data_IF_210279021237
#
_entry.id   IF_210279021237
#
_cell.length_a   1.000
_cell.length_b   1.000
_cell.length_c   1.000
_cell.angle_alpha   90.00
_cell.angle_beta   90.00
_cell.angle_gamma   90.00
#
_symmetry.space_group_name_H-M   'P 1'
#
loop_
_entity.id
_entity.type
_entity.pdbx_description
1 polymer ?
#
# COMPACT_ATOMS: atom_id res chain seq x y z
N UNK A 1 -11.15 9.04 10.84
CA UNK A 1 -10.07 9.40 11.16
C UNK A 1 -9.20 9.07 10.33
N UNK A 2 -8.16 9.91 9.63
CA UNK A 2 -7.63 10.17 8.46
C UNK A 2 -5.85 9.94 9.67
N UNK A 3 -6.02 8.29 9.18
CA UNK A 3 -4.71 8.23 10.11
C UNK A 3 -3.26 8.08 9.73
N UNK A 4 -3.61 8.45 8.18
CA UNK A 4 -2.28 8.82 7.12
C UNK A 4 -1.25 10.21 7.69
N UNK A 5 -1.61 11.31 7.85
CA UNK A 5 -0.81 11.64 8.46
C UNK A 5 -0.23 11.72 9.98
N UNK A 6 -1.21 11.02 10.83
CA UNK A 6 -0.98 10.72 12.17
C UNK A 6 0.29 9.61 12.23
N UNK A 7 0.37 8.70 11.33
CA UNK A 7 1.45 7.82 10.84
C UNK A 7 2.60 8.57 10.46
N UNK A 8 2.87 9.14 9.55
CA UNK A 8 3.86 9.71 9.39
C UNK A 8 4.78 10.94 10.69
N UNK A 9 3.43 11.54 10.78
CA UNK A 9 4.27 12.20 12.21
C UNK A 9 4.58 11.28 13.48
N UNK A 10 4.36 10.07 13.52
CA UNK A 10 4.56 9.04 14.43
C UNK A 10 5.89 8.60 14.17
N UNK A 11 6.18 8.53 12.60
CA UNK A 11 6.97 7.67 12.16
C UNK A 11 8.36 8.49 12.69
N UNK A 12 8.06 10.15 12.10
CA UNK A 12 9.34 10.39 12.63
C UNK A 12 9.88 10.92 14.11
N UNK A 13 8.94 10.66 15.13
CA UNK A 13 8.93 11.34 16.35
C UNK A 13 8.28 12.66 16.65
N UNK A 14 7.74 13.01 15.83
CA UNK A 14 7.43 14.15 16.22
C UNK A 14 5.75 14.38 16.44
N UNK A 15 6.61 15.54 17.88
CA UNK A 15 5.38 16.20 18.36
C UNK A 15 4.27 16.93 17.26
N UNK A 16 2.52 17.48 17.89
CA UNK A 16 2.03 18.36 16.63
C UNK A 16 2.38 19.68 16.87
N UNK A 17 2.79 20.23 17.54
CA UNK A 17 3.88 21.14 18.58
C UNK A 17 4.96 21.23 17.04
N UNK A 18 6.14 20.28 16.96
CA UNK A 18 6.71 20.64 16.93
C UNK A 18 6.73 20.53 14.55
N UNK A 19 5.57 19.58 14.66
CA UNK A 19 5.16 19.96 13.11
C UNK A 19 4.65 21.33 13.06
N UNK A 20 3.74 21.80 13.88
CA UNK A 20 2.63 22.76 13.52
C UNK A 20 3.53 24.25 13.16
N UNK A 21 5.26 23.81 14.36
CA UNK A 21 5.84 25.14 14.17
C UNK A 21 7.04 25.14 12.83
N UNK A 22 7.70 23.61 12.05
CA UNK A 22 8.31 23.33 10.86
C UNK A 22 7.05 24.01 9.83
N UNK A 23 5.92 23.63 9.76
CA UNK A 23 5.03 24.14 8.37
C UNK A 23 4.78 25.42 9.16
N UNK A 24 4.95 26.08 9.80
CA UNK A 24 4.32 27.40 9.96
C UNK A 24 2.81 27.61 9.88
N UNK A 25 2.10 26.66 10.83
CA UNK A 25 0.83 26.22 10.50
C UNK A 25 0.17 26.02 12.23
N UNK A 26 -1.01 26.21 12.44
CA UNK A 26 -1.69 25.96 13.96
C UNK A 26 -1.43 24.91 14.26
N UNK A 27 -1.26 24.44 15.62
CA UNK A 27 -1.41 22.81 15.86
C UNK A 27 -2.80 22.32 15.82
N UNK A 28 -3.98 23.39 15.72
CA UNK A 28 -5.27 22.55 15.64
C UNK A 28 -5.74 22.28 13.58
N UNK A 29 -4.41 22.63 13.16
CA UNK A 29 -4.72 22.03 11.12
C UNK A 29 -4.04 20.92 11.32
N UNK A 30 -2.94 20.77 11.82
CA UNK A 30 -2.29 19.71 11.89
C UNK A 30 -2.92 18.24 12.78
N UNK A 31 -3.71 18.77 13.98
CA UNK A 31 -4.33 17.84 14.64
C UNK A 31 -5.96 17.54 13.72
N UNK A 32 -6.22 18.69 13.05
CA UNK A 32 -7.59 18.23 12.14
C UNK A 32 -7.54 17.58 10.75
N UNK A 33 -6.44 17.47 10.15
CA UNK A 33 -5.58 16.63 9.24
C UNK A 33 -5.43 15.29 9.80
N UNK A 34 -4.97 14.98 11.28
CA UNK A 34 -5.09 13.57 11.52
C UNK A 34 -6.22 12.73 11.64
N UNK A 35 -7.00 13.89 11.76
CA UNK A 35 -8.54 13.63 12.24
C UNK A 35 -9.11 13.28 11.32
N UNK A 36 -8.79 14.07 9.85
CA UNK A 36 -9.76 14.00 8.57
C UNK A 36 -10.54 15.12 8.38
N UNK A 37 -10.82 16.03 9.35
CA UNK A 37 -11.64 16.94 9.03
C UNK A 37 -11.92 17.90 7.49
N UNK A 38 -10.05 17.83 7.30
CA UNK A 38 -9.75 18.27 5.78
C UNK A 38 -8.68 18.11 5.78
N UNK A 39 -8.34 18.21 4.29
CA UNK A 39 -7.06 18.23 3.97
C UNK A 39 -5.98 19.27 4.30
N UNK A 40 -4.49 19.39 3.99
CA UNK A 40 -3.65 20.10 3.82
C UNK A 40 -3.95 20.88 2.69
N UNK A 41 -3.53 22.73 2.28
CA UNK A 41 -3.34 22.73 1.04
C UNK A 41 -1.98 22.33 0.22
N UNK A 42 -2.07 22.57 -1.04
CA UNK A 42 -1.06 21.97 -1.43
C UNK A 42 0.13 21.80 -1.28
N UNK A 43 0.77 23.28 -1.31
CA UNK A 43 1.87 23.71 -0.81
C UNK A 43 2.42 23.39 0.66
N UNK A 44 1.60 23.41 1.91
CA UNK A 44 1.37 22.74 3.10
C UNK A 44 1.79 21.18 2.74
N UNK A 45 0.96 20.37 1.75
CA UNK A 45 1.21 18.73 1.73
C UNK A 45 2.63 18.65 0.71
N UNK A 46 3.57 19.65 0.09
CA UNK A 46 4.59 19.52 -0.40
C UNK A 46 6.04 19.66 0.60
N UNK A 47 5.23 21.04 1.78
CA UNK A 47 6.21 20.78 2.97
C UNK A 47 6.14 19.73 3.73
N UNK A 48 4.79 19.34 3.95
CA UNK A 48 5.11 17.49 4.45
C UNK A 48 5.80 16.46 4.04
N UNK A 49 5.59 16.62 2.34
CA UNK A 49 6.46 15.62 2.21
C UNK A 49 8.09 15.46 1.98
N UNK A 50 8.19 16.77 2.10
CA UNK A 50 9.90 17.15 2.90
C UNK A 50 10.57 17.04 4.01
N UNK A 51 9.33 17.57 4.96
CA UNK A 51 9.46 16.86 6.33
C UNK A 51 9.56 15.78 6.76
N UNK A 52 8.59 14.78 6.20
CA UNK A 52 8.99 13.18 6.32
C UNK A 52 9.47 12.64 5.33
N UNK A 53 10.00 13.05 4.46
CA UNK A 53 10.87 12.83 3.33
C UNK A 53 10.44 11.52 2.45
N UNK A 54 8.97 11.94 1.91
CA UNK A 54 7.89 10.73 1.47
C UNK A 54 7.47 11.65 -0.06
N UNK A 55 6.69 11.18 -0.73
CA UNK A 55 6.27 11.24 -2.19
C UNK A 55 4.83 11.98 -1.84
N UNK A 56 4.52 12.84 -2.54
CA UNK A 56 2.82 12.84 -2.16
C UNK A 56 1.73 11.77 -2.64
N UNK A 57 2.09 10.95 -3.62
CA UNK A 57 1.36 9.48 -3.70
C UNK A 57 1.62 8.64 -2.33
N UNK A 58 2.61 8.49 -1.58
CA UNK A 58 2.51 8.05 -0.26
C UNK A 58 1.80 8.84 0.64
N UNK A 59 1.52 10.47 0.86
CA UNK A 59 1.16 12.00 1.53
C UNK A 59 -0.32 11.16 1.74
N UNK A 60 -0.71 11.05 -0.24
CA UNK A 60 -2.38 10.65 -0.33
C UNK A 60 -2.94 9.84 -0.50
N UNK A 61 -2.50 8.53 -0.92
CA UNK A 61 -3.34 7.55 -0.09
C UNK A 61 -3.10 6.58 -1.23
N UNK A 62 -2.65 6.79 -2.80
CA UNK A 62 -2.94 5.83 -3.70
C UNK A 62 -2.18 4.47 -3.92
N UNK A 63 -1.37 4.33 -3.00
CA UNK A 63 -0.61 2.30 -3.36
C UNK A 63 -1.75 1.51 -3.00
N UNK A 64 -2.88 1.81 -2.08
CA UNK A 64 -3.33 0.74 -1.47
C UNK A 64 -3.72 -0.28 -2.58
N UNK A 65 -3.78 -0.20 -3.77
CA UNK A 65 -4.99 -0.70 -4.98
C UNK A 65 -3.99 -2.22 -5.77
N UNK A 66 -2.61 -1.54 -5.71
CA UNK A 66 -1.46 -2.45 -6.88
C UNK A 66 -1.18 -3.98 -6.11
N UNK A 67 -0.77 -3.64 -4.66
CA UNK A 67 -0.38 -5.06 -4.14
C UNK A 67 -1.47 -5.83 -4.02
N UNK A 68 -2.93 -5.48 -3.66
CA UNK A 68 -4.09 -6.42 -3.69
C UNK A 68 -4.32 -7.36 -4.68
N UNK A 69 -4.08 -6.75 -6.14
CA UNK A 69 -4.06 -7.22 -7.50
C UNK A 69 -3.38 -8.29 -7.37
N UNK A 70 -1.96 -8.03 -7.33
CA UNK A 70 -1.18 -9.34 -7.72
C UNK A 70 -1.88 -10.63 -6.30
N UNK A 71 -1.65 -10.40 -5.07
CA UNK A 71 -2.30 -11.33 -4.36
C UNK A 71 -2.89 -12.07 -4.60
N UNK A 72 -4.36 -11.64 -5.46
CA UNK A 72 -5.02 -12.44 -5.82
C UNK A 72 -5.19 -12.98 -6.78
N UNK A 73 -4.23 -13.00 -7.94
CA UNK A 73 -3.72 -13.54 -9.08
C UNK A 73 -3.04 -14.72 -8.08
N UNK A 74 -2.26 -14.66 -7.49
CA UNK A 74 -0.76 -15.58 -7.24
C UNK A 74 -2.23 -16.73 -6.44
N UNK A 75 -2.81 -16.20 -5.34
CA UNK A 75 -3.65 -17.00 -4.46
C UNK A 75 -4.61 -17.71 -6.03
N UNK A 76 -5.15 -17.78 -6.66
CA UNK A 76 -5.80 -18.19 -7.42
C UNK A 76 -4.72 -19.51 -8.65
N UNK A 77 -3.73 -18.83 -8.75
CA UNK A 77 -2.88 -19.89 -9.25
C UNK A 77 -2.13 -20.86 -8.36
N UNK A 78 -2.27 -20.70 -6.61
CA UNK A 78 -1.93 -21.49 -5.50
C UNK A 78 -2.93 -22.35 -5.64
N UNK A 79 -4.72 -22.37 -5.69
CA UNK A 79 -5.25 -22.67 -5.48
C UNK A 79 -5.49 -23.97 -6.57
N UNK A 80 -5.44 -23.38 -7.91
CA UNK A 80 -5.24 -24.87 -9.19
C UNK A 80 -3.81 -25.58 -9.67
N UNK A 81 -2.77 -25.43 -8.67
CA UNK A 81 -1.73 -26.44 -8.56
C UNK A 81 -1.95 -27.68 -8.78
N UNK A 82 -2.91 -28.61 -8.01
CA UNK A 82 -2.91 -30.06 -8.28
C UNK A 82 -4.01 -30.22 -9.38
N UNK A 83 -4.56 -29.25 -10.02
CA UNK A 83 -5.11 -29.22 -11.67
C UNK A 83 -4.28 -29.70 -12.86
N UNK A 84 -3.16 -28.85 -12.51
CA UNK A 84 -1.82 -28.75 -13.71
C UNK A 84 -1.80 -30.14 -13.45
N UNK A 85 -0.73 -30.77 -12.19
CA UNK A 85 -0.63 -31.81 -12.06
C UNK A 85 -1.19 -33.02 -12.42
N UNK A 86 -2.54 -32.88 -12.42
CA UNK A 86 -3.42 -33.99 -12.66
C UNK A 86 -3.40 -33.97 -14.19
N UNK A 87 -3.23 -32.78 -14.93
CA UNK A 87 -3.51 -32.39 -16.61
C UNK A 87 -1.95 -33.13 -16.77
N UNK A 88 -0.90 -32.65 -16.40
CA UNK A 88 0.70 -33.28 -16.45
C UNK A 88 0.59 -34.89 -15.84
N UNK A 89 -0.10 -35.70 -14.82
CA UNK A 89 -0.04 -37.09 -15.21
C UNK A 89 -1.13 -37.62 -15.78
N UNK A 90 -1.90 -36.95 -16.49
CA UNK A 90 -2.60 -37.91 -17.89
C UNK A 90 -1.90 -37.56 -19.09
N UNK A 91 -1.29 -36.89 -19.30
CA UNK A 91 -0.29 -36.25 -20.38
C UNK A 91 0.78 -37.29 -20.04
N UNK A 92 1.48 -37.64 -19.05
CA UNK A 92 2.43 -38.62 -19.03
C UNK A 92 2.06 -39.66 -18.99
N UNK A 93 0.71 -40.22 -18.75
CA UNK A 93 0.19 -42.13 -18.66
C UNK A 93 -0.17 -41.75 -20.45
N UNK A 94 -0.90 -40.74 -20.98
CA UNK A 94 -1.03 -41.44 -22.45
C UNK A 94 0.10 -41.18 -23.24
N UNK A 95 1.14 -40.46 -22.95
CA UNK A 95 2.72 -40.71 -23.53
C UNK A 95 2.83 -41.53 -23.52
N UNK A 96 3.34 -42.25 -22.43
CA UNK A 96 3.60 -43.88 -21.74
C UNK A 96 2.84 -44.95 -22.82
N UNK A 97 1.41 -45.00 -22.23
CA UNK A 97 0.66 -45.66 -23.10
C UNK A 97 0.93 -46.04 -24.94
N UNK A 98 1.28 -44.46 -25.46
CA UNK A 98 1.70 -44.71 -26.70
C UNK A 98 3.13 -45.27 -27.19
N UNK A 99 3.91 -45.15 -26.43
CA UNK A 99 4.84 -46.11 -26.50
C UNK A 99 5.32 -47.59 -26.01
N UNK A 100 4.37 -47.79 -25.76
CA UNK A 100 4.04 -49.27 -25.42
C UNK A 100 3.63 -49.95 -26.27
N UNK A 101 2.92 -49.62 -27.65
CA UNK A 101 2.47 -50.37 -28.47
C UNK A 101 3.49 -50.45 -29.75
#
# INVERSE_FOLDING_TARGET
MNKRFLKFRVRNNMTIEQVSKELNVSEGDVLAWEKGKYYPPLDVSMKLCELYNIRIDELCGTQENVNHQYNNILTILMENWWKLLAMFSVVAYLINSLNKI
#
